data_IF_667806008942
#
_entry.id   IF_667806008942
#
_cell.length_a   1.000
_cell.length_b   1.000
_cell.length_c   1.000
_cell.angle_alpha   90.00
_cell.angle_beta   90.00
_cell.angle_gamma   90.00
#
_symmetry.space_group_name_H-M   'P 1'
#
loop_
_entity.id
_entity.type
_entity.pdbx_description
1 polymer ?
#
# COMPACT_ATOMS: atom_id res chain seq x y z
N UNK A 1 -4.50 16.66 19.74
CA UNK A 1 -5.70 15.60 18.83
C UNK A 1 -4.55 15.30 17.30
N UNK A 2 -3.99 16.14 16.95
CA UNK A 2 -2.98 15.99 15.66
C UNK A 2 -2.48 14.51 15.76
N UNK A 3 -1.44 14.60 16.44
CA UNK A 3 -0.68 12.82 16.60
C UNK A 3 -1.75 11.79 16.90
N UNK A 4 -2.24 11.64 17.46
CA UNK A 4 -3.35 10.55 17.29
C UNK A 4 -4.20 11.02 15.78
N UNK A 5 -4.42 11.35 15.40
CA UNK A 5 -4.92 11.50 14.03
C UNK A 5 -4.13 10.67 13.19
N UNK A 6 -2.58 11.02 13.00
CA UNK A 6 -1.30 10.52 11.95
C UNK A 6 -1.10 8.76 13.05
N UNK A 7 -1.18 8.65 14.16
CA UNK A 7 -1.31 7.50 14.54
C UNK A 7 -2.41 6.63 14.06
N UNK A 8 -3.56 6.83 14.40
CA UNK A 8 -4.94 6.35 13.66
C UNK A 8 -4.81 5.71 12.10
N UNK A 9 -4.53 7.20 11.23
CA UNK A 9 -4.46 7.02 9.92
C UNK A 9 -3.55 5.50 9.74
N UNK A 10 -2.38 5.91 10.20
CA UNK A 10 -1.56 4.67 9.61
C UNK A 10 -1.78 3.31 10.15
N UNK A 11 -2.26 3.10 11.51
CA UNK A 11 -3.30 2.11 11.77
C UNK A 11 -3.92 1.08 10.70
N UNK A 12 -4.93 2.45 10.19
CA UNK A 12 -6.12 2.51 9.01
C UNK A 12 -4.89 1.71 7.65
N UNK A 13 -4.16 2.06 6.96
CA UNK A 13 -3.27 2.07 6.22
C UNK A 13 -2.76 0.41 5.89
N UNK A 14 -2.02 0.67 6.99
CA UNK A 14 -1.66 -0.71 7.40
C UNK A 14 -2.42 -2.30 7.08
N UNK A 15 -3.32 -1.40 8.11
CA UNK A 15 -4.82 -2.87 7.88
C UNK A 15 -5.20 -2.96 6.64
N UNK A 16 -5.30 -1.85 5.69
CA UNK A 16 -5.77 -1.93 4.72
C UNK A 16 -4.47 -3.16 3.16
N UNK A 17 -3.24 -2.51 3.51
CA UNK A 17 -2.41 -3.09 2.87
C UNK A 17 -2.19 -4.58 3.23
N UNK A 18 -2.45 -4.77 4.75
CA UNK A 18 -2.47 -6.46 4.92
C UNK A 18 -3.54 -7.53 4.24
N UNK A 19 -4.74 -6.80 3.54
CA UNK A 19 -5.83 -7.68 3.51
C UNK A 19 -5.58 -7.76 1.99
N UNK A 20 -4.76 -6.87 0.83
CA UNK A 20 -4.09 -6.52 0.11
C UNK A 20 -3.25 -8.26 -0.22
N UNK A 21 -1.74 -8.18 0.73
CA UNK A 21 -1.20 -8.88 0.68
C UNK A 21 -1.27 -10.12 1.61
N UNK A 22 -1.94 -10.08 2.12
CA UNK A 22 -2.65 -12.25 2.61
C UNK A 22 -3.60 -12.67 1.46
N UNK A 23 -4.20 -11.84 0.38
CA UNK A 23 -4.92 -12.26 -0.84
C UNK A 23 -3.74 -12.46 -1.89
N UNK A 24 -2.45 -11.67 -1.93
CA UNK A 24 -1.29 -12.07 -2.91
C UNK A 24 -0.94 -13.92 -2.23
N UNK A 25 -0.46 -13.78 -0.97
CA UNK A 25 -0.11 -15.03 -0.55
C UNK A 25 -1.26 -16.18 -0.58
N UNK A 26 -1.98 -15.92 -0.80
CA UNK A 26 -3.29 -17.09 -0.72
C UNK A 26 -3.67 -17.37 -2.55
N UNK A 27 -3.42 -16.54 -3.78
CA UNK A 27 -3.53 -17.04 -4.63
C UNK A 27 -1.76 -17.50 -5.24
N UNK A 28 -0.77 -17.20 -4.85
CA UNK A 28 0.60 -17.55 -4.90
C UNK A 28 0.39 -19.08 -4.54
N UNK A 29 0.17 -19.53 -3.39
CA UNK A 29 0.22 -20.75 -2.92
C UNK A 29 -1.25 -21.31 -3.55
N UNK A 30 -2.28 -21.10 -3.83
CA UNK A 30 -3.46 -21.76 -4.82
C UNK A 30 -2.88 -22.11 -6.16
N UNK A 31 -2.10 -21.42 -6.93
CA UNK A 31 -1.63 -21.45 -8.45
C UNK A 31 -0.62 -21.48 -8.31
N UNK A 32 0.55 -22.39 -8.38
CA UNK A 32 1.93 -22.77 -8.40
C UNK A 32 2.23 -22.60 -9.67
N UNK A 33 2.86 -21.79 -10.20
CA UNK A 33 3.37 -21.77 -11.45
C UNK A 33 3.16 -20.77 -12.47
N UNK A 34 2.01 -20.29 -11.59
CA UNK A 34 1.24 -18.78 -12.72
C UNK A 34 2.15 -17.56 -12.29
N UNK A 35 2.35 -17.00 -13.33
CA UNK A 35 3.04 -15.67 -13.48
C UNK A 35 3.15 -14.66 -12.48
N UNK A 36 3.75 -14.19 -11.70
CA UNK A 36 3.55 -13.22 -10.69
C UNK A 36 2.91 -12.47 -10.66
N UNK A 37 2.68 -11.42 -11.31
CA UNK A 37 2.33 -10.54 -11.98
C UNK A 37 0.80 -10.24 -12.15
N UNK A 38 0.76 -11.63 -13.08
CA UNK A 38 -0.89 -12.17 -13.23
C UNK A 38 -1.46 -12.31 -11.50
N UNK A 39 -1.09 -12.92 -11.33
CA UNK A 39 -1.50 -13.48 -9.32
C UNK A 39 -1.40 -12.18 -8.49
N UNK A 40 -0.84 -11.14 -8.53
CA UNK A 40 -0.74 -10.40 -8.43
C UNK A 40 -2.21 -8.73 -8.72
N UNK A 41 -2.28 -9.03 -10.13
CA UNK A 41 -3.24 -8.49 -10.73
C UNK A 41 -4.59 -9.24 -10.39
N UNK A 42 -4.89 -10.59 -10.18
CA UNK A 42 -5.97 -11.60 -9.77
C UNK A 42 -6.13 -10.84 -8.14
N UNK A 43 -5.16 -10.64 -7.63
CA UNK A 43 -5.30 -10.48 -6.09
C UNK A 43 -5.84 -9.50 -5.69
N UNK A 44 -5.33 -8.05 -6.34
CA UNK A 44 -6.22 -6.70 -6.32
C UNK A 44 -7.22 -6.66 -7.26
N UNK A 45 -7.55 -7.29 -7.78
CA UNK A 45 -9.26 -7.23 -8.55
C UNK A 45 -10.29 -8.16 -7.45
N UNK A 46 -9.44 -8.76 -6.88
CA UNK A 46 -10.46 -9.28 -5.62
C UNK A 46 -10.20 -8.17 -3.86
N UNK A 47 -9.42 -8.09 -3.94
CA UNK A 47 -9.31 -7.33 -2.96
C UNK A 47 -10.33 -5.78 -2.95
N UNK A 48 -10.01 -5.29 -4.24
CA UNK A 48 -10.32 -3.45 -4.17
C UNK A 48 -11.37 -3.61 -3.82
N UNK A 49 -12.99 -4.47 -4.04
CA UNK A 49 -14.41 -3.88 -3.92
C UNK A 49 -14.20 -4.13 -2.53
N UNK A 50 -13.43 -4.56 -1.78
CA UNK A 50 -13.49 -4.92 -0.27
C UNK A 50 -13.09 -3.44 0.59
N UNK A 51 -12.15 -3.24 0.20
CA UNK A 51 -10.89 -2.06 0.17
C UNK A 51 -11.60 -0.87 0.13
N UNK A 52 -11.77 -0.86 -1.28
CA UNK A 52 -13.00 0.55 -1.46
C UNK A 52 -14.23 0.67 -0.45
N UNK A 53 -14.97 -0.55 -0.30
CA UNK A 53 -15.78 0.22 0.79
C UNK A 53 -15.92 0.09 2.07
N UNK A 54 -15.24 -0.36 2.34
CA UNK A 54 -14.69 0.10 4.13
C UNK A 54 -13.76 1.46 3.71
N UNK A 55 -13.09 2.33 3.10
CA UNK A 55 -12.52 3.08 2.65
C UNK A 55 -13.92 4.37 2.86
N UNK A 56 -14.86 4.08 1.63
CA UNK A 56 -15.84 5.15 1.49
C UNK A 56 -16.19 5.16 2.46
N UNK A 57 -16.69 3.55 3.44
CA UNK A 57 -17.54 4.03 4.44
C UNK A 57 -17.23 4.75 5.76
N UNK A 58 -15.71 4.64 5.68
CA UNK A 58 -14.36 5.47 6.61
C UNK A 58 -15.27 7.12 6.27
N UNK A 59 -14.91 7.19 5.30
CA UNK A 59 -14.91 8.55 4.33
C UNK A 59 -16.23 9.28 4.84
N UNK A 60 -17.63 8.63 4.51
CA UNK A 60 -18.65 8.85 4.83
C UNK A 60 -18.81 9.45 6.25
N UNK A 61 -18.27 8.52 7.09
CA UNK A 61 -18.49 8.71 8.81
C UNK A 61 -17.92 9.87 8.93
N UNK A 62 -16.18 9.48 8.76
CA UNK A 62 -15.63 11.09 8.90
C UNK A 62 -15.82 12.55 8.18
N UNK A 63 -16.61 12.79 6.99
CA UNK A 63 -16.97 13.49 6.85
C UNK A 63 -18.51 13.86 7.22
N UNK A 64 -19.12 13.16 7.49
CA UNK A 64 -20.70 13.32 9.12
C UNK A 64 -19.64 13.84 9.88
N UNK A 65 -18.61 13.73 10.43
CA UNK A 65 -18.04 13.90 11.86
C UNK A 65 -17.53 15.81 11.91
N UNK A 66 -17.28 15.43 10.48
CA UNK A 66 -16.21 16.86 10.08
C UNK A 66 -17.31 18.17 10.23
N UNK A 67 -18.78 17.80 9.40
CA UNK A 67 -19.70 18.60 9.52
C UNK A 67 -20.33 18.63 10.92
N UNK A 68 -21.04 17.87 11.93
CA UNK A 68 -21.07 18.00 13.07
C UNK A 68 -20.75 18.10 14.16
N UNK A 69 -18.91 17.48 14.29
CA UNK A 69 -18.56 17.55 15.76
C UNK A 69 -18.05 18.98 16.19
N UNK A 70 -17.63 18.88 17.23
CA UNK A 70 -16.85 20.43 17.98
C UNK A 70 -15.95 20.67 17.15
N UNK A 71 -15.15 21.69 17.49
CA UNK A 71 -13.62 22.35 17.16
C UNK A 71 -12.75 21.39 17.61
N UNK A 72 -13.07 21.06 18.76
CA UNK A 72 -11.46 20.36 19.33
C UNK A 72 -11.15 19.12 18.60
N UNK A 73 -12.34 18.23 18.28
CA UNK A 73 -11.86 17.07 17.22
C UNK A 73 -11.58 17.63 15.78
N UNK A 74 -11.80 18.31 15.34
CA UNK A 74 -11.56 18.35 13.65
C UNK A 74 -10.59 18.63 13.08
N UNK A 75 -9.05 18.92 13.91
CA UNK A 75 -7.55 18.69 13.81
C UNK A 75 -7.05 16.89 13.69
N UNK A 76 -8.24 16.35 14.62
CA UNK A 76 -7.58 14.66 14.17
C UNK A 76 -8.46 14.78 12.77
N UNK A 77 -9.58 14.68 12.51
CA UNK A 77 -10.82 14.74 11.85
C UNK A 77 -10.16 14.62 10.25
N UNK A 78 -9.45 15.64 10.16
CA UNK A 78 -8.84 16.40 8.84
C UNK A 78 -7.51 15.45 9.01
N UNK A 79 -6.73 15.47 9.50
CA UNK A 79 -5.50 14.19 9.32
C UNK A 79 -6.53 13.09 8.68
N UNK A 80 -6.83 12.06 9.53
CA UNK A 80 -7.65 11.21 9.61
C UNK A 80 -8.49 10.83 7.66
N UNK A 81 -9.13 12.22 7.15
CA UNK A 81 -9.42 12.10 5.90
C UNK A 81 -8.41 12.13 4.98
N UNK A 82 -7.37 12.81 5.39
CA UNK A 82 -6.37 12.94 4.09
C UNK A 82 -5.70 11.79 4.30
N UNK A 83 -5.69 11.15 5.38
CA UNK A 83 -4.73 10.22 5.57
C UNK A 83 -6.02 8.71 4.83
N UNK A 84 -6.80 8.68 5.28
CA UNK A 84 -7.40 7.11 4.63
C UNK A 84 -7.34 7.67 3.21
N UNK A 85 -7.29 8.66 2.29
CA UNK A 85 -7.88 9.24 1.17
C UNK A 85 -6.22 8.64 0.69
N UNK A 86 -5.49 9.18 0.89
CA UNK A 86 -4.29 8.86 0.62
C UNK A 86 -3.64 6.90 0.64
N UNK A 87 -4.21 6.42 2.01
CA UNK A 87 -3.81 5.55 2.76
C UNK A 87 -4.38 4.31 1.39
N UNK A 88 -5.48 4.31 0.84
CA UNK A 88 -6.47 3.64 -0.04
C UNK A 88 -5.81 3.27 -0.95
N UNK A 89 -5.31 4.68 -1.61
CA UNK A 89 -4.78 4.48 -3.08
C UNK A 89 -3.23 4.17 -3.16
N UNK A 90 -2.76 4.32 -1.88
CA UNK A 90 -1.15 3.59 -2.10
C UNK A 90 -1.19 2.07 -1.81
N UNK A 91 -2.12 1.83 -1.05
CA UNK A 91 -2.30 -0.22 -0.68
C UNK A 91 -2.86 -0.80 -1.61
N UNK A 92 -3.45 0.01 -2.54
CA UNK A 92 -4.05 -0.90 -4.22
C UNK A 92 -3.24 -0.70 -5.06
N UNK A 93 -2.73 0.73 -5.19
CA UNK A 93 -1.75 0.70 -6.66
C UNK A 93 -0.29 0.85 -6.42
N UNK A 94 0.18 0.97 -5.08
CA UNK A 94 1.75 0.96 -5.01
C UNK A 94 2.67 -0.20 -4.39
N UNK A 95 1.36 -0.90 -3.56
CA UNK A 95 1.87 -2.07 -2.91
C UNK A 95 2.03 -3.51 -4.11
N UNK A 96 0.72 -3.55 -5.09
CA UNK A 96 1.04 -4.11 -6.38
C UNK A 96 2.07 -4.13 -6.90
N UNK A 97 2.27 -3.12 -7.64
CA UNK A 97 3.57 -2.08 -8.82
C UNK A 97 5.17 -3.12 -7.69
N UNK A 98 5.24 -2.67 -6.55
CA UNK A 98 5.93 -2.89 -5.78
C UNK A 98 6.80 -4.38 -5.43
N UNK A 99 5.26 -5.28 -5.35
CA UNK A 99 5.64 -6.75 -5.34
C UNK A 99 6.33 -7.28 -6.53
N UNK A 100 5.53 -6.70 -7.40
CA UNK A 100 6.08 -6.72 -8.96
C UNK A 100 7.19 -6.82 -9.80
N UNK A 101 7.70 -5.48 -9.35
CA UNK A 101 9.43 -5.01 -9.49
C UNK A 101 9.99 -5.68 -8.85
N UNK A 102 9.98 -6.22 -7.45
CA UNK A 102 10.45 -6.89 -6.47
C UNK A 102 10.66 -8.48 -7.35
N UNK A 103 9.73 -8.41 -7.59
CA UNK A 103 9.97 -10.18 -8.04
C UNK A 103 10.55 -10.49 -9.69
N UNK A 104 10.37 -9.41 -9.94
CA UNK A 104 10.41 -9.13 -11.43
C UNK A 104 12.41 -9.42 -11.32
N UNK A 105 12.97 -9.01 -10.37
CA UNK A 105 13.99 -8.60 -9.99
C UNK A 105 14.90 -7.27 -10.27
N UNK A 106 14.14 -6.65 -11.17
CA UNK A 106 14.47 -4.84 -11.46
C UNK A 106 15.10 -3.71 -10.50
N UNK A 107 14.98 -4.44 -9.29
CA UNK A 107 15.56 -3.31 -8.20
C UNK A 107 17.15 -4.16 -8.46
N UNK A 108 17.31 -5.21 -8.41
CA UNK A 108 18.51 -5.86 -8.46
C UNK A 108 19.34 -5.72 -9.44
N UNK A 109 18.77 -5.47 -10.86
CA UNK A 109 19.65 -5.45 -12.22
C UNK A 109 19.55 -3.50 -12.34
N UNK A 110 18.80 -2.60 -11.07
CA UNK A 110 18.78 -1.35 -11.84
C UNK A 110 20.20 -1.01 -10.72
N UNK A 111 20.34 -1.76 -9.21
CA UNK A 111 21.91 -1.56 -8.58
C UNK A 111 23.30 -2.26 -9.51
N UNK A 112 22.77 -3.18 -10.08
CA UNK A 112 23.81 -3.75 -11.17
C UNK A 112 24.45 -2.60 -12.10
N UNK A 113 23.09 -1.86 -13.00
CA UNK A 113 23.66 -0.83 -13.39
C UNK A 113 24.17 0.40 -13.19
N UNK A 114 24.71 0.26 -11.80
CA UNK A 114 25.12 1.13 -11.30
C UNK A 114 26.68 0.78 -11.55
N UNK A 115 27.42 1.89 -12.46
CA UNK A 115 28.93 1.89 -13.22
C UNK A 115 30.16 2.23 -12.01
N UNK A 116 29.62 2.24 -10.51
CA UNK A 116 30.76 2.18 -9.83
C UNK A 116 31.30 0.60 -9.21
N UNK A 117 30.75 -0.13 -9.37
CA UNK A 117 31.08 -1.53 -9.05
C UNK A 117 31.43 -2.15 -10.15
N UNK A 118 31.73 -1.94 -11.15
CA UNK A 118 32.20 -2.23 -12.27
C UNK A 118 34.04 -1.85 -11.92
N UNK A 119 34.51 -1.20 -11.40
CA UNK A 119 35.69 -0.90 -11.51
C UNK A 119 36.17 -1.14 -10.15
N UNK A 120 35.88 -1.69 -9.25
CA UNK A 120 36.61 -2.11 -7.88
C UNK A 120 36.56 -3.72 -8.71
N UNK A 121 36.24 -4.56 -9.37
CA UNK A 121 36.65 -5.60 -9.98
C UNK A 121 38.27 -5.36 -10.84
N UNK A 122 37.84 -4.47 -10.95
CA UNK A 122 39.56 -4.43 -11.85
C UNK A 122 40.66 -3.99 -11.33
N UNK A 123 40.55 -3.25 -10.16
CA UNK A 123 41.69 -3.03 -9.21
C UNK A 123 41.57 -4.28 -8.25
N UNK A 124 41.16 -5.64 -8.18
CA UNK A 124 41.70 -7.03 -7.73
C UNK A 124 42.16 -7.75 -8.35
N UNK A 125 42.29 -8.07 -9.87
CA UNK A 125 43.23 -8.36 -10.87
C UNK A 125 44.22 -8.08 -11.23
#
# INVERSE_FOLDING_TARGET
MFITGVLATIGYSVNDTIVVFDRVRENVARYPGAAIAELVNLSVRETVGRSLNTSITLLVVVTTLLLFAGPSIRPLLYVLMTGVIVGTYSSIFIASLTLVAWEQGEIGDAFRRIPLLGRLRRARA
#
